data_IF_286018258897
#
_entry.id   IF_286018258897
#
_cell.length_a   1.000
_cell.length_b   1.000
_cell.length_c   1.000
_cell.angle_alpha   90.00
_cell.angle_beta   90.00
_cell.angle_gamma   90.00
#
_symmetry.space_group_name_H-M   'P 1'
#
loop_
_entity.id
_entity.type
_entity.pdbx_description
1 polymer ?
#
# COMPACT_ATOMS: atom_id res chain seq x y z
N UNK A 1 -55.23 -37.32 -30.39
CA UNK A 1 -54.86 -37.81 -29.21
C UNK A 1 -53.59 -38.71 -30.02
N UNK A 2 -52.29 -38.30 -29.79
CA UNK A 2 -51.41 -37.68 -28.82
C UNK A 2 -50.16 -37.00 -30.01
N UNK A 3 -49.89 -35.82 -29.43
CA UNK A 3 -48.16 -35.40 -30.18
C UNK A 3 -48.49 -34.09 -29.49
N UNK A 4 -47.95 -33.99 -28.02
CA UNK A 4 -47.65 -32.96 -27.11
C UNK A 4 -47.07 -33.49 -25.88
N UNK A 5 -45.83 -33.48 -25.97
CA UNK A 5 -45.36 -33.89 -24.89
C UNK A 5 -43.51 -33.81 -24.77
N UNK A 6 -42.77 -34.23 -25.86
CA UNK A 6 -41.42 -34.54 -26.03
C UNK A 6 -40.20 -33.16 -25.85
N UNK A 7 -41.10 -32.25 -26.35
CA UNK A 7 -40.60 -30.51 -26.65
C UNK A 7 -40.30 -29.89 -25.34
N UNK A 8 -41.56 -30.19 -24.47
CA UNK A 8 -41.85 -29.66 -23.41
C UNK A 8 -40.86 -29.86 -21.98
N UNK A 9 -40.62 -31.19 -22.03
CA UNK A 9 -39.82 -32.23 -21.18
C UNK A 9 -38.13 -31.76 -21.26
N UNK A 10 -37.46 -31.41 -22.56
CA UNK A 10 -36.44 -30.91 -22.88
C UNK A 10 -36.04 -29.50 -22.25
N UNK A 11 -36.79 -28.47 -22.32
CA UNK A 11 -37.00 -27.19 -21.90
C UNK A 11 -36.95 -27.22 -20.74
N UNK A 12 -37.53 -27.60 -19.54
CA UNK A 12 -37.51 -28.38 -18.17
C UNK A 12 -36.40 -28.26 -17.68
N UNK A 13 -35.88 -29.12 -18.21
CA UNK A 13 -34.29 -30.01 -17.62
C UNK A 13 -33.38 -29.05 -17.83
N UNK A 14 -33.48 -28.31 -19.16
CA UNK A 14 -32.24 -27.27 -19.18
C UNK A 14 -32.26 -26.04 -18.02
N UNK A 15 -33.37 -25.40 -17.57
CA UNK A 15 -33.66 -24.69 -16.67
C UNK A 15 -33.45 -25.05 -15.06
N UNK A 16 -33.49 -26.49 -15.33
CA UNK A 16 -33.00 -26.73 -13.72
C UNK A 16 -31.67 -27.36 -13.63
N UNK A 17 -30.96 -27.78 -14.73
CA UNK A 17 -29.90 -28.14 -14.65
C UNK A 17 -29.05 -26.62 -14.30
N UNK A 18 -29.70 -25.28 -14.99
CA UNK A 18 -28.99 -24.10 -14.83
C UNK A 18 -29.26 -23.43 -13.61
N UNK A 19 -30.46 -23.42 -12.70
CA UNK A 19 -30.53 -23.28 -11.66
C UNK A 19 -30.36 -23.90 -10.26
N UNK A 20 -29.70 -25.16 -10.85
CA UNK A 20 -28.46 -26.15 -9.99
C UNK A 20 -27.27 -26.00 -9.97
N UNK A 21 -26.91 -25.28 -11.66
CA UNK A 21 -25.29 -24.58 -11.43
C UNK A 21 -25.43 -22.98 -10.69
N UNK A 22 -26.41 -22.35 -10.58
CA UNK A 22 -26.05 -20.83 -9.63
C UNK A 22 -26.26 -21.63 -8.26
N UNK A 23 -26.92 -22.92 -7.89
CA UNK A 23 -26.67 -23.34 -6.49
C UNK A 23 -25.69 -23.49 -6.20
N UNK A 24 -24.75 -23.91 -6.89
CA UNK A 24 -22.96 -24.90 -6.28
C UNK A 24 -22.33 -24.06 -7.26
N UNK A 25 -22.34 -23.00 -8.09
CA UNK A 25 -21.48 -21.77 -8.91
C UNK A 25 -21.75 -20.29 -7.46
N UNK A 26 -21.63 -21.05 -6.71
CA UNK A 26 -21.75 -20.17 -5.29
C UNK A 26 -20.05 -19.51 -5.31
N UNK A 27 -20.02 -18.44 -5.60
CA UNK A 27 -18.54 -17.54 -5.61
C UNK A 27 -18.21 -17.59 -3.81
N UNK A 28 -17.08 -18.31 -4.22
CA UNK A 28 -17.05 -18.28 -2.30
C UNK A 28 -16.84 -17.21 -1.74
N UNK A 29 -17.18 -16.79 -0.94
CA UNK A 29 -16.81 -15.66 -0.59
C UNK A 29 -15.14 -15.91 0.16
N UNK A 30 -14.34 -15.37 -0.66
CA UNK A 30 -13.21 -15.71 -0.27
C UNK A 30 -12.91 -15.18 1.08
N UNK A 31 -12.54 -15.91 2.05
CA UNK A 31 -12.19 -15.42 3.56
C UNK A 31 -10.78 -14.44 3.19
N UNK A 32 -11.28 -13.15 3.19
CA UNK A 32 -10.58 -12.23 3.32
C UNK A 32 -9.82 -12.31 4.91
N UNK A 33 -8.78 -12.47 5.42
CA UNK A 33 -8.71 -12.43 6.58
C UNK A 33 -8.83 -10.85 7.18
N UNK A 34 -10.14 -10.49 8.08
CA UNK A 34 -9.99 -9.68 8.82
C UNK A 34 -8.69 -8.43 8.62
N UNK A 35 -8.85 -7.06 8.20
CA UNK A 35 -8.11 -6.18 8.53
C UNK A 35 -7.59 -5.82 10.27
N UNK A 36 -6.35 -5.88 10.31
CA UNK A 36 -6.21 -5.93 11.89
C UNK A 36 -6.13 -4.47 12.16
N UNK A 37 -7.16 -3.77 13.47
CA UNK A 37 -6.51 -2.58 13.60
C UNK A 37 -4.91 -2.09 14.42
N UNK A 38 -4.03 -1.34 13.43
CA UNK A 38 -3.15 -0.67 13.28
C UNK A 38 -3.35 0.29 14.79
N UNK A 39 -2.02 -0.22 15.74
CA UNK A 39 -1.59 0.77 16.44
C UNK A 39 -0.46 1.09 16.69
N UNK A 40 0.46 2.31 17.14
CA UNK A 40 1.91 3.01 16.80
C UNK A 40 2.99 1.76 18.12
N UNK A 41 3.49 1.58 17.26
CA UNK A 41 4.69 1.18 17.96
C UNK A 41 4.76 -0.33 18.29
N UNK A 42 2.95 -1.18 17.95
CA UNK A 42 2.96 -2.61 17.85
C UNK A 42 3.58 -2.72 16.19
N UNK A 43 4.15 -4.24 16.60
CA UNK A 43 4.45 -5.04 15.20
C UNK A 43 3.27 -5.53 14.47
N UNK A 44 3.20 -5.34 13.12
CA UNK A 44 2.32 -6.81 12.20
C UNK A 44 2.98 -7.14 11.47
N UNK A 45 2.49 -8.65 11.28
CA UNK A 45 3.20 -9.33 10.75
C UNK A 45 2.16 -9.58 9.45
N UNK A 46 3.09 -8.93 8.14
CA UNK A 46 2.77 -8.61 7.31
C UNK A 46 3.97 -9.23 5.73
N UNK A 47 3.71 -10.54 5.79
CA UNK A 47 4.12 -11.34 4.45
C UNK A 47 5.15 -10.57 3.42
N UNK A 48 6.16 -10.66 2.66
CA UNK A 48 7.58 -10.57 3.86
C UNK A 48 8.34 -9.99 4.97
N UNK A 49 7.43 -9.51 5.69
CA UNK A 49 7.86 -8.20 6.31
C UNK A 49 7.17 -8.41 7.88
N UNK A 50 7.56 -8.18 8.21
CA UNK A 50 7.75 -7.55 9.69
C UNK A 50 7.61 -6.28 10.06
N UNK A 51 6.16 -5.10 10.18
CA UNK A 51 6.14 -4.18 10.02
C UNK A 51 6.22 -3.13 11.52
N UNK A 52 6.51 -2.42 12.11
CA UNK A 52 5.93 -1.83 13.35
C UNK A 52 5.95 -0.07 12.88
N UNK A 53 4.83 0.55 12.60
CA UNK A 53 4.43 1.46 12.19
C UNK A 53 5.09 2.53 13.90
N UNK A 54 5.66 3.35 13.65
CA UNK A 54 6.16 4.26 15.19
C UNK A 54 5.49 5.57 14.96
N UNK A 55 5.14 6.36 14.05
CA UNK A 55 4.80 7.69 14.33
C UNK A 55 4.52 8.29 12.92
N UNK A 56 3.71 9.04 12.57
CA UNK A 56 3.40 9.70 11.46
C UNK A 56 3.63 11.59 11.69
N UNK A 57 3.94 12.24 10.80
CA UNK A 57 4.09 13.51 10.76
C UNK A 57 4.01 14.61 9.39
N UNK A 58 3.88 15.31 9.40
CA UNK A 58 3.96 16.46 8.05
C UNK A 58 4.94 16.96 8.33
N UNK A 59 5.67 17.82 7.23
CA UNK A 59 6.45 18.50 7.19
C UNK A 59 6.71 19.34 5.97
N UNK A 60 7.32 20.42 5.63
CA UNK A 60 7.97 21.17 4.58
C UNK A 60 9.14 20.80 3.94
N UNK A 61 10.00 19.72 4.58
CA UNK A 61 11.18 19.58 4.72
C UNK A 61 11.62 18.47 5.02
N UNK A 62 12.22 17.46 4.20
CA UNK A 62 13.52 16.27 4.76
C UNK A 62 14.43 16.30 4.03
N UNK A 63 15.70 16.30 5.08
CA UNK A 63 17.20 16.26 5.14
C UNK A 63 17.73 14.89 4.47
N UNK A 64 18.55 14.81 3.50
CA UNK A 64 19.06 13.69 3.08
C UNK A 64 18.59 13.40 1.28
N UNK A 65 18.02 13.96 1.19
CA UNK A 65 17.75 14.07 -0.34
C UNK A 65 18.93 14.85 -1.20
N UNK A 66 19.51 13.82 -2.05
CA UNK A 66 20.92 14.54 -2.49
C UNK A 66 20.41 15.64 -3.46
N UNK A 67 21.13 16.48 -3.79
CA UNK A 67 21.18 18.05 -4.58
C UNK A 67 21.13 17.21 -5.67
N UNK A 68 20.23 17.53 -6.55
CA UNK A 68 20.67 18.04 -8.13
C UNK A 68 20.80 19.30 -8.55
N UNK A 69 22.59 19.46 -8.52
CA UNK A 69 22.30 21.45 -8.93
C UNK A 69 22.90 22.07 -7.58
N UNK A 70 22.57 23.39 -7.94
CA UNK A 70 22.79 24.40 -7.02
C UNK A 70 21.63 24.56 -6.14
N UNK A 71 20.36 23.91 -6.56
CA UNK A 71 19.05 24.29 -5.35
C UNK A 71 19.17 23.15 -4.30
N UNK A 72 19.23 23.53 -2.66
CA UNK A 72 18.62 22.22 -1.87
C UNK A 72 17.74 21.54 -2.88
N UNK A 73 17.44 20.29 -2.91
CA UNK A 73 16.12 19.91 -2.65
C UNK A 73 15.86 19.73 -1.55
N UNK A 74 15.23 20.88 -0.79
CA UNK A 74 14.25 21.01 0.72
C UNK A 74 13.06 21.45 -0.23
N UNK A 75 11.87 20.76 -0.23
CA UNK A 75 10.82 21.38 -0.43
C UNK A 75 10.07 20.90 -1.58
N UNK A 76 8.88 19.99 -1.61
CA UNK A 76 7.76 20.20 -3.27
C UNK A 76 7.89 21.67 -3.45
N UNK A 77 9.01 21.52 -4.08
CA UNK A 77 9.23 23.09 -4.43
C UNK A 77 8.36 23.65 -5.52
N UNK A 78 7.23 23.74 -5.77
CA UNK A 78 6.63 24.24 -6.87
C UNK A 78 5.18 24.63 -6.25
N UNK A 79 4.65 26.03 -6.16
CA UNK A 79 3.69 26.70 -5.88
C UNK A 79 2.37 25.27 -5.46
N UNK A 80 2.34 24.42 -6.13
CA UNK A 80 1.44 23.24 -5.96
C UNK A 80 2.00 22.19 -4.87
N UNK A 81 3.19 21.84 -4.70
CA UNK A 81 3.37 20.74 -3.81
C UNK A 81 3.71 21.57 -2.77
N UNK A 82 3.43 20.59 -1.69
CA UNK A 82 2.93 21.68 0.19
C UNK A 82 3.76 21.36 0.30
N UNK A 83 3.82 19.62 1.09
CA UNK A 83 4.00 19.15 2.45
C UNK A 83 4.51 17.87 2.16
N UNK A 84 5.20 17.24 2.65
CA UNK A 84 5.25 15.59 2.95
C UNK A 84 4.50 15.31 4.15
N UNK A 85 3.72 13.99 4.20
CA UNK A 85 3.35 13.19 5.18
C UNK A 85 4.26 12.41 5.13
N UNK A 86 4.93 12.17 6.46
CA UNK A 86 6.08 10.88 7.04
C UNK A 86 5.55 10.02 7.27
N UNK A 87 5.22 8.81 7.16
CA UNK A 87 5.39 7.55 8.22
C UNK A 87 6.77 6.90 8.76
N UNK A 88 7.20 7.02 9.77
CA UNK A 88 8.21 6.59 10.38
C UNK A 88 7.55 4.89 10.83
N UNK A 89 8.94 3.94 10.30
CA UNK A 89 8.50 2.36 10.86
C UNK A 89 10.03 1.55 11.19
N UNK A 90 9.84 0.99 11.77
CA UNK A 90 10.53 -0.19 11.59
C UNK A 90 10.53 -1.40 10.71
N UNK A 91 10.82 -2.10 10.08
CA UNK A 91 10.68 -3.28 9.01
C UNK A 91 11.99 -4.14 8.82
N UNK A 92 11.29 -5.31 9.43
CA UNK A 92 12.11 -6.78 9.50
C UNK A 92 11.80 -7.28 8.22
N UNK A 93 12.96 -8.08 7.53
CA UNK A 93 12.73 -8.83 6.49
C UNK A 93 12.37 -10.03 6.88
N UNK A 94 11.55 -11.10 7.10
CA UNK A 94 11.04 -11.98 7.47
C UNK A 94 11.20 -13.02 7.11
N UNK A 95 11.79 -13.14 5.87
CA UNK A 95 11.61 -13.98 4.85
C UNK A 95 13.06 -14.94 4.30
N UNK A 96 13.12 -16.12 3.64
CA UNK A 96 14.58 -16.50 3.56
C UNK A 96 15.30 -15.62 2.25
N UNK A 97 14.43 -15.14 1.57
CA UNK A 97 15.29 -14.02 0.17
C UNK A 97 15.35 -12.99 0.42
N UNK A 98 16.05 -11.92 0.01
CA UNK A 98 16.32 -10.63 -0.30
C UNK A 98 14.63 -9.74 -1.24
N UNK A 99 14.22 -8.39 -0.06
CA UNK A 99 13.23 -8.00 -0.55
C UNK A 99 13.52 -6.71 -1.31
N UNK A 100 13.30 -6.56 -2.82
CA UNK A 100 13.55 -5.40 -3.36
C UNK A 100 12.29 -4.18 -2.73
N UNK A 101 12.81 -3.09 -3.29
CA UNK A 101 12.34 -1.91 -3.08
C UNK A 101 10.45 -1.87 -3.71
N UNK A 102 10.22 -2.40 -4.71
CA UNK A 102 9.03 -2.77 -5.32
C UNK A 102 8.06 -3.22 -4.40
N UNK A 103 8.43 -4.31 -2.93
CA UNK A 103 7.39 -4.53 -2.14
C UNK A 103 7.91 -3.62 -0.79
N UNK A 104 8.71 -3.00 -0.65
CA UNK A 104 9.31 -2.38 0.55
C UNK A 104 8.24 -0.72 0.47
N UNK A 105 8.37 -0.76 -1.10
CA UNK A 105 7.55 0.70 -1.01
C UNK A 105 5.94 0.45 -1.26
N UNK A 106 5.45 -0.69 -1.25
CA UNK A 106 3.82 -0.88 -0.90
C UNK A 106 3.72 -1.75 0.19
N UNK A 107 4.68 -2.12 1.15
CA UNK A 107 4.69 -2.53 2.73
C UNK A 107 4.09 -1.67 3.65
N UNK A 108 3.87 -0.03 3.24
CA UNK A 108 3.13 1.15 4.00
C UNK A 108 2.48 1.85 2.99
N UNK A 109 0.81 2.27 3.18
CA UNK A 109 0.41 2.75 2.32
C UNK A 109 -0.70 3.92 3.20
N UNK A 110 -1.12 4.99 2.44
CA UNK A 110 -2.70 5.71 3.27
C UNK A 110 -3.41 5.45 2.74
N UNK A 111 -4.50 5.94 3.55
CA UNK A 111 -6.36 5.92 2.96
C UNK A 111 -6.70 6.73 3.79
N UNK A 112 -8.47 6.95 2.82
CA UNK A 112 -9.52 7.86 3.86
C UNK A 112 -8.46 9.26 3.22
N UNK A 113 -7.54 9.86 2.43
CA UNK A 113 -7.34 11.05 2.32
C UNK A 113 -6.77 11.46 1.14
N UNK A 114 -6.78 12.80 0.55
CA UNK A 114 -7.00 13.24 -0.66
C UNK A 114 -5.89 13.96 -1.30
N UNK A 115 -5.54 14.72 -2.21
CA UNK A 115 -4.36 15.51 -2.61
C UNK A 115 -3.57 15.05 -2.75
N UNK A 116 -2.81 13.70 -2.61
CA UNK A 116 -1.65 13.78 -3.09
C UNK A 116 -1.08 13.53 -4.60
N UNK A 117 0.49 13.61 -4.90
CA UNK A 117 0.87 13.55 -6.12
C UNK A 117 1.44 11.73 -6.21
N UNK A 118 0.97 11.65 -7.38
CA UNK A 118 1.72 9.79 -7.86
C UNK A 118 3.36 9.61 -7.97
N UNK A 119 3.71 8.78 -7.28
CA UNK A 119 4.85 8.61 -7.78
C UNK A 119 5.42 8.76 -9.02
N UNK A 120 4.71 8.13 -10.13
CA UNK A 120 5.48 8.37 -11.85
C UNK A 120 5.58 9.35 -11.97
N UNK A 121 5.48 10.56 -11.47
CA UNK A 121 5.71 11.86 -12.20
C UNK A 121 4.07 12.35 -12.37
N UNK A 122 4.05 13.48 -12.56
CA UNK A 122 2.54 14.81 -12.68
C UNK A 122 2.26 15.52 -11.59
N UNK A 123 0.75 16.39 -12.03
CA UNK A 123 0.47 17.23 -11.34
C UNK A 123 -1.05 17.18 -11.11
N UNK A 124 -1.18 15.73 -11.36
CA UNK A 124 -2.69 15.36 -11.51
C UNK A 124 -2.75 14.93 -9.67
N UNK A 125 -3.59 15.51 -9.09
CA UNK A 125 -3.71 14.93 -7.92
C UNK A 125 -4.50 13.55 -7.34
N UNK A 126 -4.07 12.73 -6.70
CA UNK A 126 -4.79 11.23 -6.43
C UNK A 126 -5.45 11.23 -4.79
N UNK A 127 -5.99 10.77 -4.31
CA UNK A 127 -6.95 9.79 -3.51
C UNK A 127 -5.01 8.75 -2.53
N UNK A 128 -5.16 9.17 -1.52
CA UNK A 128 -4.17 8.37 -0.94
C UNK A 128 -3.48 6.60 -1.12
N UNK A 129 -4.82 6.12 -1.76
CA UNK A 129 -4.90 5.11 -1.75
C UNK A 129 -4.14 4.89 -3.25
N UNK A 130 -4.02 5.43 -4.37
CA UNK A 130 -3.61 5.38 -5.12
C UNK A 130 -2.18 6.00 -5.22
N UNK A 131 -2.01 6.78 -3.93
CA UNK A 131 -0.61 7.75 -3.77
C UNK A 131 0.29 6.12 -3.19
N UNK A 132 1.46 6.79 -3.95
CA UNK A 132 2.69 5.80 -3.21
C UNK A 132 3.92 6.62 -3.24
N UNK A 133 4.92 6.21 -2.05
CA UNK A 133 5.50 6.78 -1.28
C UNK A 133 6.79 7.75 -2.38
N UNK A 134 7.09 8.94 -2.91
CA UNK A 134 8.07 9.15 -3.48
C UNK A 134 9.71 8.98 -3.28
N UNK A 135 9.31 8.52 -1.92
CA UNK A 135 10.72 7.48 -1.17
C UNK A 135 10.61 7.16 -0.41
N UNK A 136 11.45 6.22 0.57
CA UNK A 136 11.35 5.34 1.48
C UNK A 136 13.12 5.62 1.90
N UNK A 137 13.17 6.36 2.89
CA UNK A 137 14.72 6.28 3.76
C UNK A 137 14.94 5.58 4.79
N UNK A 138 16.01 4.97 4.84
CA UNK A 138 16.82 4.54 6.37
C UNK A 138 16.50 5.52 7.35
N UNK A 139 17.07 5.46 8.42
CA UNK A 139 17.24 6.40 9.76
C UNK A 139 17.69 5.54 10.70
N UNK A 140 18.78 6.63 11.28
CA UNK A 140 18.71 7.70 11.02
C UNK A 140 20.21 8.19 9.68
N UNK A 141 20.71 7.53 8.77
CA UNK A 141 21.43 7.72 7.72
C UNK A 141 20.78 8.69 6.54
N UNK A 142 19.58 8.70 6.32
CA UNK A 142 19.10 9.16 5.24
C UNK A 142 19.54 8.80 3.80
N UNK A 143 19.76 7.36 3.73
CA UNK A 143 19.80 6.80 2.68
C UNK A 143 18.55 6.27 1.92
N UNK A 144 18.37 6.52 0.61
CA UNK A 144 17.05 5.46 0.08
C UNK A 144 16.68 4.04 0.28
N UNK A 145 16.54 3.81 1.07
CA UNK A 145 15.79 2.32 1.20
C UNK A 145 15.48 1.60 -0.10
N UNK A 146 16.57 0.51 -1.15
CA UNK A 146 15.96 0.23 -1.94
C UNK A 146 15.91 -1.50 -1.98
N UNK A 147 16.36 -2.29 -0.77
CA UNK A 147 16.80 -3.38 -0.72
C UNK A 147 16.65 -4.02 1.58
N UNK A 148 15.91 -4.88 1.34
CA UNK A 148 15.77 -5.24 2.67
C UNK A 148 16.54 -6.99 2.83
N UNK A 149 17.54 -6.92 3.62
CA UNK A 149 18.36 -8.48 3.58
C UNK A 149 17.51 -9.42 4.90
N UNK A 150 17.50 -10.89 4.73
CA UNK A 150 16.83 -11.60 5.73
C UNK A 150 17.47 -11.12 6.73
N UNK A 151 16.00 -11.35 7.68
CA UNK A 151 16.58 -11.39 9.22
C UNK A 151 17.14 -9.54 10.18
N UNK A 152 17.04 -9.16 8.78
CA UNK A 152 17.99 -7.15 9.21
C UNK A 152 16.42 -6.64 9.51
N UNK A 153 16.20 -5.82 10.33
CA UNK A 153 15.30 -4.45 10.52
C UNK A 153 15.82 -3.21 10.90
N UNK A 154 15.19 -2.39 9.92
CA UNK A 154 15.30 -1.18 9.12
C UNK A 154 14.42 -0.62 9.78
N UNK A 155 15.17 0.90 10.37
CA UNK A 155 14.53 1.94 10.55
C UNK A 155 13.86 2.73 9.86
N UNK A 156 12.92 2.99 9.17
CA UNK A 156 12.68 3.71 7.70
C UNK A 156 11.43 4.93 7.55
N UNK A 157 11.86 5.94 6.78
CA UNK A 157 10.41 6.92 6.68
C UNK A 157 10.02 6.57 5.69
N UNK A 158 8.59 6.53 5.10
CA UNK A 158 8.05 6.54 4.14
C UNK A 158 7.05 8.12 3.79
N UNK A 159 7.91 8.69 2.56
CA UNK A 159 7.41 10.06 2.09
C UNK A 159 6.54 10.37 0.92
N UNK A 160 5.04 10.63 1.36
CA UNK A 160 4.09 10.94 0.98
C UNK A 160 3.97 12.76 0.36
N UNK A 161 4.04 13.07 -0.78
CA UNK A 161 3.87 14.28 -1.80
C UNK A 161 2.32 14.44 -1.74
N UNK A 162 2.18 15.92 -0.62
CA UNK A 162 0.88 16.20 -0.70
C UNK A 162 0.74 17.86 -0.72
N UNK A 163 -0.47 17.96 -1.75
CA UNK A 163 -0.60 19.45 -2.69
C UNK A 163 -0.58 20.51 -1.58
N UNK A 164 -0.13 21.68 -1.57
CA UNK A 164 -0.43 23.09 -1.03
C UNK A 164 -1.93 23.41 -0.25
N UNK A 165 -2.73 22.47 -1.39
CA UNK A 165 -3.90 23.30 -1.76
C UNK A 165 -5.14 22.64 -0.92
N UNK A 166 -4.29 21.71 -0.45
CA UNK A 166 -4.95 20.52 0.04
C UNK A 166 -4.60 21.04 2.11
N UNK A 167 -5.72 21.04 2.19
CA UNK A 167 -5.47 21.11 4.06
C UNK A 167 -4.51 20.49 4.67
N UNK A 168 -3.83 20.48 5.78
CA UNK A 168 -3.53 18.66 6.77
C UNK A 168 -4.54 18.43 7.85
N UNK A 169 -4.74 17.12 7.08
CA UNK A 169 -5.27 16.73 8.30
C UNK A 169 -4.92 16.63 9.49
N UNK A 170 -5.68 16.32 11.17
CA UNK A 170 -5.37 16.33 12.31
C UNK A 170 -4.52 14.60 12.12
N UNK A 171 -5.19 13.62 11.36
CA UNK A 171 -4.63 12.49 11.56
C UNK A 171 -4.63 12.25 9.58
N UNK A 172 -3.86 10.64 9.65
CA UNK A 172 -3.94 10.29 8.35
C UNK A 172 -4.30 8.69 8.88
N UNK A 173 -5.24 8.02 8.12
CA UNK A 173 -4.84 6.77 8.08
C UNK A 173 -3.71 5.91 7.15
N UNK A 174 -3.72 5.02 8.10
CA UNK A 174 -1.58 4.54 7.53
C UNK A 174 -2.43 2.87 7.50
N UNK A 175 -2.23 2.12 6.59
CA UNK A 175 -1.96 0.76 6.15
C UNK A 175 -1.17 0.18 5.89
N UNK A 176 -0.70 -0.89 6.77
CA UNK A 176 0.33 -1.87 6.27
C UNK A 176 -0.01 -3.08 5.49
N UNK A 177 0.49 -3.11 4.37
CA UNK A 177 0.31 -4.27 3.76
C UNK A 177 0.91 -5.56 3.78
N UNK A 178 0.68 -6.82 3.71
CA UNK A 178 1.29 -7.91 3.18
C UNK A 178 0.77 -8.51 1.47
N UNK A 179 2.13 -8.88 1.25
CA UNK A 179 2.33 -9.62 -0.11
C UNK A 179 2.09 -10.87 -0.44
N UNK A 180 1.73 -11.44 -1.61
CA UNK A 180 1.37 -12.51 -1.76
C UNK A 180 2.36 -13.25 -2.50
N UNK A 181 3.29 -14.43 -2.11
CA UNK A 181 4.34 -15.26 -3.13
C UNK A 181 3.47 -15.80 -4.03
N UNK A 182 3.78 -15.78 -4.96
CA UNK A 182 3.31 -16.23 -6.22
C UNK A 182 4.24 -16.30 -7.63
N UNK A 183 4.21 -17.35 -8.66
CA UNK A 183 4.86 -17.01 -9.60
C UNK A 183 4.26 -15.70 -10.83
N UNK A 184 5.00 -15.14 -11.18
CA UNK A 184 4.47 -14.46 -12.19
C UNK A 184 3.86 -14.89 -13.79
N UNK A 185 2.65 -14.39 -13.75
CA UNK A 185 1.83 -15.54 -15.13
C UNK A 185 2.90 -14.52 -16.54
N UNK A 186 3.28 -13.63 -16.30
CA UNK A 186 4.11 -13.51 -17.89
C UNK A 186 5.50 -13.50 -18.04
N UNK A 187 6.15 -14.10 -16.54
CA UNK A 187 7.34 -14.00 -16.86
C UNK A 187 7.98 -15.38 -16.32
N UNK A 188 7.40 -15.93 -15.23
CA UNK A 188 7.28 -17.54 -14.92
C UNK A 188 8.32 -17.24 -13.63
N UNK A 189 8.69 -16.17 -13.59
CA UNK A 189 9.41 -16.23 -11.75
C UNK A 189 8.51 -16.02 -10.51
N UNK A 190 8.96 -16.33 -9.87
CA UNK A 190 8.63 -16.36 -7.89
C UNK A 190 8.92 -14.80 -7.66
N UNK A 191 8.03 -14.35 -7.09
CA UNK A 191 8.29 -12.70 -6.39
C UNK A 191 7.08 -12.50 -5.44
N UNK A 192 7.51 -11.69 -4.61
CA UNK A 192 6.31 -10.76 -4.10
C UNK A 192 5.49 -9.98 -4.40
N UNK A 193 3.81 -9.90 -4.35
CA UNK A 193 3.14 -9.20 -5.69
C UNK A 193 1.88 -8.71 -4.78
N UNK A 194 1.10 -8.29 -5.30
CA UNK A 194 -0.34 -8.00 -4.37
C UNK A 194 -0.82 -7.36 -3.06
N UNK A 195 -0.17 -6.29 -3.24
CA UNK A 195 -0.03 -5.72 -1.85
C UNK A 195 -1.48 -5.49 -1.69
N UNK A 196 -1.77 -6.43 0.25
CA UNK A 196 -3.44 -6.50 0.29
C UNK A 196 -3.58 -5.98 1.90
N UNK A 197 -4.24 -4.81 2.54
CA UNK A 197 -4.55 -4.68 3.55
C UNK A 197 -4.19 -5.66 4.46
N UNK A 198 -3.36 -5.95 5.58
CA UNK A 198 -3.49 -6.27 6.54
C UNK A 198 -3.63 -6.04 8.40
N UNK A 199 -3.01 -4.58 8.54
CA UNK A 199 -3.84 -3.68 9.38
C UNK A 199 -3.66 -2.34 8.68
N UNK A 200 -5.13 -1.94 9.00
CA UNK A 200 -5.51 0.01 9.14
C UNK A 200 -5.74 0.56 10.48
N UNK A 201 -5.06 1.58 10.60
CA UNK A 201 -5.81 2.57 11.66
C UNK A 201 -4.95 3.97 11.37
N UNK A 202 -5.66 4.49 12.13
CA UNK A 202 -5.77 6.09 11.96
C UNK A 202 -4.66 6.82 13.21
N UNK A 203 -3.84 7.61 12.62
CA UNK A 203 -2.77 7.60 13.34
C UNK A 203 -2.62 9.70 13.26
N UNK A 204 -1.88 10.31 14.91
CA UNK A 204 -1.78 11.76 14.86
C UNK A 204 -0.75 12.47 13.53
N UNK A 205 -1.19 13.67 13.12
CA UNK A 205 -0.50 13.93 11.98
C UNK A 205 -0.29 15.10 12.80
N UNK A 206 0.77 15.38 13.88
CA UNK A 206 1.14 16.49 13.45
C UNK A 206 2.01 17.59 12.92
N UNK A 207 2.31 18.63 12.54
CA UNK A 207 3.09 19.18 11.72
C UNK A 207 4.48 19.59 13.02
N UNK A 208 5.87 19.12 12.33
CA UNK A 208 7.20 18.92 12.68
C UNK A 208 7.69 19.91 11.83
N UNK A 209 8.94 20.59 12.06
CA UNK A 209 10.06 20.80 11.44
C UNK A 209 10.98 19.89 11.70
N UNK A 210 11.68 19.85 10.28
CA UNK A 210 12.51 19.05 10.34
C UNK A 210 14.06 19.27 11.13
N UNK A 211 14.50 18.07 12.02
CA UNK A 211 15.80 17.91 12.55
C UNK A 211 16.74 18.78 11.58
#
# INVERSE_FOLDING_TARGET
MLSRSWFELTTATVLVVLLVSGLFGGLREVDTDPVVALQAGQAVSAQPLQVRVTDAYTTTSFGGIEKKGDTPQVYPDTSKRGRFIIVEAEVENTSDATVGYDVLSRAVSLADASGFFPRAGGDALVPADEARPYAVYTMPEKAVFGVAQPGLTYRVAYLFEQSSTTAPGARVTTVVNRHTWREDSLDFHFDWKDPEPQASGSLPLPARNAP
#
